data_IF_498394413120
#
_entry.id   IF_498394413120
#
_cell.length_a   1.000
_cell.length_b   1.000
_cell.length_c   1.000
_cell.angle_alpha   90.00
_cell.angle_beta   90.00
_cell.angle_gamma   90.00
#
_symmetry.space_group_name_H-M   'P 1'
#
loop_
_entity.id
_entity.type
_entity.pdbx_description
1 polymer ?
#
# COMPACT_ATOMS: atom_id res chain seq x y z
N UNK A 1 36.54 22.13 -56.96
CA UNK A 1 37.67 22.45 -55.39
C UNK A 1 36.24 21.63 -54.86
N UNK A 2 36.22 20.37 -54.57
CA UNK A 2 35.58 19.62 -53.94
C UNK A 2 35.69 19.52 -52.75
N UNK A 3 35.05 20.08 -51.95
CA UNK A 3 35.00 19.55 -50.11
C UNK A 3 33.76 18.42 -50.22
N UNK A 4 34.34 17.31 -49.77
CA UNK A 4 34.07 16.25 -49.40
C UNK A 4 33.60 16.37 -47.41
N UNK A 5 32.35 15.99 -47.28
CA UNK A 5 32.33 16.20 -45.70
C UNK A 5 31.64 14.31 -45.55
N UNK A 6 31.83 14.15 -44.39
CA UNK A 6 31.43 12.61 -44.02
C UNK A 6 29.93 13.04 -43.28
N UNK A 7 29.21 11.72 -44.28
CA UNK A 7 27.90 11.44 -43.40
C UNK A 7 27.86 10.67 -42.24
N UNK A 8 27.63 11.40 -41.07
CA UNK A 8 27.43 10.78 -39.34
C UNK A 8 26.42 10.23 -39.71
N UNK A 9 25.83 8.66 -39.63
CA UNK A 9 24.62 8.24 -39.31
C UNK A 9 24.39 8.21 -37.98
N UNK A 10 23.68 9.23 -37.21
CA UNK A 10 23.56 9.39 -35.85
C UNK A 10 22.07 8.04 -35.95
N UNK A 11 22.88 7.12 -34.72
CA UNK A 11 22.19 5.70 -34.96
C UNK A 11 20.94 6.64 -33.90
N UNK A 12 20.06 6.77 -33.86
CA UNK A 12 18.66 6.90 -32.53
C UNK A 12 18.91 5.26 -31.98
N UNK A 13 18.57 5.34 -31.36
CA UNK A 13 18.45 3.96 -30.48
C UNK A 13 16.93 4.68 -29.93
N UNK A 14 16.02 3.84 -30.14
CA UNK A 14 14.54 4.03 -29.26
C UNK A 14 15.00 3.63 -28.25
N UNK A 15 14.79 4.19 -27.46
CA UNK A 15 14.71 4.10 -25.46
C UNK A 15 12.94 3.61 -25.56
N UNK A 16 12.94 1.99 -25.98
CA UNK A 16 11.72 1.80 -25.53
C UNK A 16 11.15 2.25 -23.91
N UNK A 17 10.97 3.07 -23.38
CA UNK A 17 9.71 3.58 -22.32
C UNK A 17 8.53 2.14 -22.44
N UNK A 18 9.42 1.44 -21.60
CA UNK A 18 8.56 0.65 -20.82
C UNK A 18 7.37 1.46 -20.19
N UNK A 19 6.15 0.99 -20.93
CA UNK A 19 4.78 1.31 -21.07
C UNK A 19 4.54 0.27 -19.49
N UNK A 20 4.36 0.22 -18.52
CA UNK A 20 4.38 -0.46 -17.19
C UNK A 20 2.27 -0.49 -17.68
N UNK A 21 1.76 -1.21 -18.20
CA UNK A 21 0.63 -1.22 -19.03
C UNK A 21 -0.46 -0.59 -17.23
N UNK A 22 -1.45 0.32 -17.38
CA UNK A 22 -2.21 0.70 -16.59
C UNK A 22 -2.57 -0.74 -16.44
N UNK A 23 -3.24 -1.62 -17.18
CA UNK A 23 -3.70 -3.09 -16.98
C UNK A 23 -2.84 -3.41 -15.71
N UNK A 24 -1.65 -3.49 -15.50
CA UNK A 24 -0.67 -4.10 -14.15
C UNK A 24 -1.29 -2.96 -13.23
N UNK A 25 -1.33 -1.53 -13.05
CA UNK A 25 -1.49 -1.31 -11.88
C UNK A 25 -3.11 -1.64 -11.55
N UNK A 26 -4.07 -1.66 -12.69
CA UNK A 26 -5.58 -1.74 -12.42
C UNK A 26 -5.41 -3.27 -11.61
N UNK A 27 -5.02 -4.01 -12.14
CA UNK A 27 -4.69 -5.49 -11.55
C UNK A 27 -4.49 -5.80 -10.19
N UNK A 28 -3.51 -4.97 -9.96
CA UNK A 28 -2.97 -4.67 -8.70
C UNK A 28 -3.76 -4.25 -7.47
N UNK A 29 -4.40 -3.51 -8.08
CA UNK A 29 -5.97 -2.67 -7.47
C UNK A 29 -7.40 -3.52 -7.41
N UNK A 30 -7.43 -4.96 -8.10
CA UNK A 30 -8.30 -5.71 -7.79
C UNK A 30 -8.59 -5.97 -6.59
N UNK A 31 -9.97 -6.07 -6.19
CA UNK A 31 -10.14 -6.83 -4.64
C UNK A 31 -9.61 -8.02 -4.88
N UNK A 32 -8.15 -8.59 -4.25
CA UNK A 32 -8.23 -9.44 -3.42
C UNK A 32 -8.02 -9.15 -2.12
N UNK A 33 -8.49 -10.60 -1.89
CA UNK A 33 -9.04 -10.73 -0.30
C UNK A 33 -7.66 -10.42 1.07
N UNK A 34 -7.86 -9.22 1.22
CA UNK A 34 -6.59 -8.52 2.01
C UNK A 34 -7.13 -6.98 1.87
N UNK A 35 -7.38 -6.64 3.02
CA UNK A 35 -7.80 -5.12 3.32
C UNK A 35 -6.29 -4.28 3.75
N UNK A 36 -6.04 -4.68 5.29
CA UNK A 36 -4.59 -4.28 5.60
C UNK A 36 -3.35 -5.25 5.24
N UNK A 37 -1.89 -4.83 4.73
CA UNK A 37 -0.75 -5.74 4.66
C UNK A 37 0.08 -5.16 5.52
N UNK A 38 0.99 -5.36 6.09
CA UNK A 38 1.92 -4.89 6.86
C UNK A 38 3.38 -6.14 5.74
N UNK A 39 3.97 -5.33 5.40
CA UNK A 39 5.20 -6.06 4.27
C UNK A 39 6.11 -5.66 4.67
N UNK A 40 7.60 -6.27 4.63
CA UNK A 40 8.89 -6.21 4.62
C UNK A 40 9.04 -5.42 3.68
N UNK A 41 10.64 -5.20 3.83
CA UNK A 41 11.33 -4.06 3.01
C UNK A 41 11.36 -4.92 1.72
N UNK A 42 11.78 -3.74 0.73
CA UNK A 42 10.63 -4.49 -0.95
C UNK A 42 9.89 -4.24 -1.27
N UNK A 43 8.64 -3.63 -0.68
CA UNK A 43 7.30 -3.78 -0.66
C UNK A 43 6.91 -3.98 -1.84
N UNK A 44 6.24 -5.23 -2.04
CA UNK A 44 5.10 -5.76 -3.21
C UNK A 44 4.00 -6.07 -2.70
N UNK A 45 2.89 -5.31 -2.46
CA UNK A 45 1.44 -5.17 -1.81
C UNK A 45 0.36 -6.66 -3.03
N UNK A 46 0.88 -7.12 -4.26
CA UNK A 46 0.71 -8.45 -4.47
C UNK A 46 1.44 -9.83 -4.21
N UNK A 47 2.80 -9.96 -3.72
CA UNK A 47 3.15 -11.08 -3.24
C UNK A 47 2.58 -11.18 -1.47
N UNK A 48 1.73 -12.15 -1.07
CA UNK A 48 1.50 -12.99 -0.57
C UNK A 48 2.31 -13.60 0.76
N UNK A 49 2.85 -12.40 1.37
CA UNK A 49 3.22 -12.29 3.19
C UNK A 49 2.38 -13.00 3.64
N UNK A 50 2.28 -14.23 3.86
CA UNK A 50 1.31 -14.62 5.05
C UNK A 50 1.47 -14.46 6.35
N UNK A 51 2.71 -14.43 6.61
CA UNK A 51 3.48 -14.11 8.09
C UNK A 51 3.28 -12.48 8.21
N UNK A 52 2.89 -12.13 7.43
CA UNK A 52 2.87 -10.67 8.12
C UNK A 52 1.58 -9.63 7.30
N UNK A 53 0.39 -10.75 6.74
CA UNK A 53 -0.70 -10.31 6.24
C UNK A 53 -1.75 -10.26 7.39
N UNK A 54 -2.28 -9.13 7.73
CA UNK A 54 -3.96 -9.11 8.38
C UNK A 54 -4.75 -9.12 7.95
N UNK A 55 -5.72 -10.16 7.81
CA UNK A 55 -6.80 -10.67 7.08
C UNK A 55 -7.67 -9.81 8.38
N UNK A 56 -8.03 -8.84 7.70
CA UNK A 56 -9.21 -8.01 7.87
C UNK A 56 -11.14 -8.88 6.74
N UNK A 57 -11.51 -9.22 7.19
CA UNK A 57 -12.54 -9.74 6.43
C UNK A 57 -13.14 -8.60 5.48
N UNK A 58 -13.17 -7.15 5.91
CA UNK A 58 -14.09 -6.53 5.43
C UNK A 58 -13.80 -4.85 5.57
N UNK A 59 -12.92 -4.22 4.74
CA UNK A 59 -12.72 -3.07 4.30
C UNK A 59 -13.50 -1.77 3.37
N UNK A 60 -15.07 -2.81 3.97
CA UNK A 60 -16.54 -3.08 3.75
C UNK A 60 -17.34 -2.61 4.81
N UNK A 61 -16.36 -2.45 6.01
CA UNK A 61 -17.49 -2.19 7.08
C UNK A 61 -16.29 -1.44 8.33
N UNK A 62 -17.01 -0.72 9.22
CA UNK A 62 -16.12 -0.04 10.55
C UNK A 62 -15.36 -1.09 11.21
N UNK A 63 -14.35 -0.86 12.25
CA UNK A 63 -13.35 -1.53 12.73
C UNK A 63 -14.03 -0.56 14.40
N UNK A 64 -14.23 -0.85 15.17
CA UNK A 64 -14.06 0.23 16.40
C UNK A 64 -12.21 0.43 17.36
N UNK A 65 -11.52 -0.93 17.62
CA UNK A 65 -10.46 -0.60 17.69
C UNK A 65 -9.98 -2.49 17.77
N UNK A 66 -8.82 -2.61 17.34
CA UNK A 66 -8.21 -4.21 17.62
C UNK A 66 -6.72 -3.60 17.68
N UNK A 67 -6.25 -4.91 18.58
CA UNK A 67 -4.55 -4.43 19.10
C UNK A 67 -4.18 -5.45 18.42
N UNK A 68 -3.29 -5.23 17.36
CA UNK A 68 -1.99 -5.96 16.68
C UNK A 68 -0.92 -6.67 17.12
N UNK A 69 -0.63 -6.11 18.74
CA UNK A 69 0.15 -6.91 19.82
C UNK A 69 -0.46 -8.15 19.99
N UNK A 70 -1.75 -8.71 20.14
CA UNK A 70 -2.30 -9.88 20.28
C UNK A 70 -1.87 -10.85 18.76
N UNK A 71 -1.53 -10.33 17.63
CA UNK A 71 -1.57 -10.97 16.94
C UNK A 71 0.10 -11.14 17.08
N UNK A 72 0.41 -13.06 16.15
CA UNK A 72 1.72 -13.39 16.59
C UNK A 72 2.40 -13.01 15.27
N UNK A 73 3.05 -11.39 15.11
CA UNK A 73 3.54 -10.95 14.01
C UNK A 73 4.87 -10.32 14.28
N UNK A 74 5.52 -10.59 13.69
CA UNK A 74 7.22 -9.97 13.56
C UNK A 74 6.95 -8.69 13.19
N UNK A 75 6.56 -7.37 14.22
CA UNK A 75 6.85 -6.52 14.02
C UNK A 75 8.46 -5.76 13.64
N UNK A 76 9.16 -6.14 13.63
CA UNK A 76 11.11 -5.94 13.47
C UNK A 76 10.65 -6.36 12.06
N UNK A 77 10.39 -6.49 11.18
CA UNK A 77 10.57 -7.14 10.37
C UNK A 77 9.61 -6.83 8.96
N UNK A 78 8.28 -5.53 9.90
CA UNK A 78 7.40 -4.58 9.10
C UNK A 78 8.47 -3.23 8.57
N UNK A 79 8.00 -3.29 7.51
CA UNK A 79 8.70 -2.08 6.73
C UNK A 79 7.68 -0.97 6.61
N UNK A 80 6.67 -1.48 5.73
CA UNK A 80 6.07 -0.62 5.05
C UNK A 80 4.35 -1.34 5.34
N UNK A 81 3.09 -0.80 5.22
CA UNK A 81 1.57 -0.90 5.69
C UNK A 81 0.85 -0.84 3.98
N UNK A 82 -0.03 -1.80 3.60
CA UNK A 82 -0.83 -1.11 2.49
C UNK A 82 -2.40 -1.75 3.10
N UNK A 83 -3.46 -0.60 2.67
CA UNK A 83 -4.74 -0.30 3.10
C UNK A 83 -5.45 -0.21 1.76
N UNK A 84 -6.34 -0.94 1.51
CA UNK A 84 -7.47 -0.97 0.50
C UNK A 84 -8.99 -1.26 1.31
N UNK A 85 -9.88 -0.07 0.91
CA UNK A 85 -11.28 -0.32 1.14
C UNK A 85 -11.95 -0.33 0.24
N UNK A 86 -12.33 -2.00 -0.43
CA UNK A 86 -12.82 -1.63 -1.99
C UNK A 86 -14.24 -1.41 -1.52
N UNK A 87 -14.85 -1.02 -2.63
CA UNK A 87 -16.51 -0.80 -2.86
C UNK A 87 -16.90 0.68 -3.27
N UNK A 88 -18.33 0.59 -3.08
CA UNK A 88 -18.73 1.64 -3.46
C UNK A 88 -18.93 2.76 -2.10
N UNK A 89 -18.72 2.25 -0.52
CA UNK A 89 -18.45 3.10 0.49
C UNK A 89 -16.97 2.80 0.49
N UNK A 90 -16.38 4.09 0.89
CA UNK A 90 -14.82 3.84 1.47
C UNK A 90 -14.91 4.23 2.88
N UNK A 91 -13.35 3.67 3.65
CA UNK A 91 -13.27 3.41 5.05
C UNK A 91 -12.22 4.03 5.08
N UNK A 92 -11.43 4.99 6.06
CA UNK A 92 -9.90 5.14 6.59
C UNK A 92 -9.81 4.53 7.47
N UNK A 93 -8.31 4.14 7.09
CA UNK A 93 -7.57 3.50 8.72
C UNK A 93 -6.53 4.31 9.16
N UNK A 94 -7.61 3.98 10.81
CA UNK A 94 -6.56 5.08 11.56
C UNK A 94 -5.42 3.98 11.80
N UNK A 95 -4.51 4.70 12.15
CA UNK A 95 -3.47 4.12 13.27
C UNK A 95 -3.03 4.69 14.72
N UNK A 96 -2.70 3.82 15.48
CA UNK A 96 -2.69 3.95 16.99
C UNK A 96 -1.59 3.68 17.86
N UNK A 97 -0.92 4.23 18.90
CA UNK A 97 0.32 4.27 19.28
C UNK A 97 0.49 2.64 20.38
N UNK A 98 -0.70 2.45 20.53
CA UNK A 98 -1.10 1.48 21.66
C UNK A 98 -2.29 0.76 21.46
N UNK A 99 -2.63 -0.39 21.40
CA UNK A 99 -3.49 -1.72 21.54
C UNK A 99 -4.84 -1.15 21.75
N UNK A 100 -4.79 -0.08 22.21
CA UNK A 100 -6.12 0.50 23.13
C UNK A 100 -6.56 1.61 22.47
N UNK A 101 -5.86 2.19 21.40
CA UNK A 101 -6.57 3.26 20.09
C UNK A 101 -6.79 4.85 21.41
N UNK A 102 -5.73 4.40 21.62
CA UNK A 102 -5.59 5.76 22.77
C UNK A 102 -5.22 7.39 21.89
N UNK A 103 -4.07 6.93 21.82
CA UNK A 103 -3.64 8.18 20.91
C UNK A 103 -3.20 7.58 19.15
N UNK A 104 -3.75 8.50 18.27
CA UNK A 104 -3.85 8.49 16.98
C UNK A 104 -2.19 8.80 16.67
N UNK A 105 -1.72 8.31 15.44
CA UNK A 105 -0.21 8.51 15.22
C UNK A 105 -0.24 8.51 13.80
N UNK A 106 -1.21 8.35 12.77
CA UNK A 106 -1.32 8.38 11.39
C UNK A 106 -2.62 7.97 10.79
N UNK A 107 -2.76 7.75 10.15
CA UNK A 107 -3.61 7.90 9.43
C UNK A 107 -3.44 7.21 7.35
N UNK A 108 -4.45 6.82 6.95
CA UNK A 108 -4.60 6.47 5.25
C UNK A 108 -6.17 6.84 5.03
N UNK A 109 -6.10 7.94 4.18
CA UNK A 109 -7.31 8.54 4.14
C UNK A 109 -7.76 8.52 2.73
N UNK A 110 -9.29 7.94 2.43
CA UNK A 110 -9.87 7.79 0.97
C UNK A 110 -9.43 6.59 0.71
N UNK A 111 -9.26 5.49 1.41
CA UNK A 111 -9.53 4.08 1.63
C UNK A 111 -8.57 3.37 0.51
N UNK A 112 -7.50 3.86 0.45
CA UNK A 112 -6.30 3.40 -0.68
C UNK A 112 -4.85 4.01 -0.18
N UNK A 113 -3.76 3.39 -0.03
CA UNK A 113 -2.60 3.38 0.26
C UNK A 113 -2.02 2.47 0.42
N UNK A 114 -0.70 2.40 -0.41
CA UNK A 114 0.39 1.08 -0.87
C UNK A 114 1.36 1.35 -0.43
N UNK A 115 2.48 0.66 0.13
CA UNK A 115 3.62 0.83 0.63
C UNK A 115 3.84 2.51 1.69
N UNK A 116 2.97 2.70 2.53
CA UNK A 116 2.72 3.59 3.53
C UNK A 116 3.92 2.98 4.42
N UNK A 117 5.22 3.94 5.29
CA UNK A 117 6.04 3.28 5.60
C UNK A 117 5.35 3.02 7.51
N UNK A 118 6.25 1.96 7.92
CA UNK A 118 5.35 1.72 9.16
C UNK A 118 6.18 2.10 10.14
N UNK A 119 5.05 2.92 11.27
CA UNK A 119 5.54 3.65 11.84
C UNK A 119 5.72 3.07 13.70
N UNK A 120 5.10 1.72 13.46
CA UNK A 120 5.33 0.82 14.85
C UNK A 120 4.06 0.82 15.46
N UNK A 121 3.50 1.31 15.15
CA UNK A 121 1.37 1.71 15.70
C UNK A 121 1.48 0.15 16.14
N UNK A 122 0.52 -0.03 16.99
CA UNK A 122 -0.64 -1.05 17.60
C UNK A 122 -1.65 -1.53 17.58
N UNK A 123 -1.99 -0.26 17.96
CA UNK A 123 -3.73 0.33 17.39
C UNK A 123 -4.28 0.01 16.11
N UNK A 124 -5.50 -0.27 15.66
CA UNK A 124 -5.75 0.40 14.25
C UNK A 124 -7.30 0.09 14.95
N UNK A 125 -8.18 1.11 14.30
CA UNK A 125 -9.75 1.25 13.48
C UNK A 125 -9.83 1.38 12.04
N UNK A 126 -11.19 1.53 11.48
CA UNK A 126 -11.42 1.32 10.67
C UNK A 126 -12.98 2.22 10.82
N UNK A 127 -12.85 3.72 10.20
CA UNK A 127 -13.88 4.38 10.49
C UNK A 127 -14.54 4.98 8.67
N UNK A 128 -15.73 5.37 8.62
CA UNK A 128 -15.99 5.76 7.64
C UNK A 128 -14.93 6.96 7.32
N UNK A 129 -15.15 6.85 5.70
CA UNK A 129 -14.59 8.23 4.64
C UNK A 129 -14.38 9.39 5.28
N UNK A 130 -13.17 9.90 5.78
CA UNK A 130 -13.24 11.45 6.43
C UNK A 130 -13.96 11.27 7.66
N UNK A 131 -14.24 10.29 8.03
CA UNK A 131 -14.45 10.80 10.18
C UNK A 131 -13.48 10.45 10.51
N UNK A 132 -13.88 10.97 11.86
CA UNK A 132 -12.52 11.12 13.20
C UNK A 132 -11.89 10.06 13.52
N UNK A 133 -11.03 9.94 13.47
CA UNK A 133 -10.04 9.10 14.24
C UNK A 133 -9.58 9.27 15.40
#
# INVERSE_FOLDING_TARGET
>A
MHLSLPSFLLLLTPVIATAQSSATIQDALRPRNWDIRLLKKGCNPDSANFDLSLFHAQGLNEQTCDDLSTARLNFSAVDTVSWKSPGTTSYDLCMYADGGCSANVGEIRGGWGVCVPFSGWRGWKVVGKDEEC
#
